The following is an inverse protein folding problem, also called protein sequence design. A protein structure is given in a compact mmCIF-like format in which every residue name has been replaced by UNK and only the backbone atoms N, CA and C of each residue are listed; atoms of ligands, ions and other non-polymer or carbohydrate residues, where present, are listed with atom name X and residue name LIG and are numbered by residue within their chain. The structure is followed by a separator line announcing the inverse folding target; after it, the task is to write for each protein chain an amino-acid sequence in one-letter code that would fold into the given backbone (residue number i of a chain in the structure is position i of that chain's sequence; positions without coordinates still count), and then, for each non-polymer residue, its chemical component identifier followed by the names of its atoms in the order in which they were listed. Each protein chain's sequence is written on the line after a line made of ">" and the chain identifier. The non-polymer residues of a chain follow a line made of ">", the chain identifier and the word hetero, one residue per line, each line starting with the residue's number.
data_IF_781472779966
#
_entry.id   IF_781472779966
#
_cell.length_a   1.000
_cell.length_b   1.000
_cell.length_c   1.000
_cell.angle_alpha   90.00
_cell.angle_beta   90.00
_cell.angle_gamma   90.00
#
_symmetry.space_group_name_H-M   'P 1'
#
loop_
_entity.id
_entity.type
_entity.pdbx_description
1 polymer ?
#
# COMPACT_ATOMS: atom_id res chain seq x y z
N UNK A 1 -5.12 -5.15 9.43
CA UNK A 1 -4.77 -4.09 8.80
C UNK A 1 -4.81 -3.01 10.07
N UNK A 2 -5.46 -2.35 10.76
CA UNK A 2 -5.58 -1.67 12.15
C UNK A 2 -3.98 -2.18 13.26
N UNK A 3 -3.53 -2.89 13.54
CA UNK A 3 -2.13 -3.67 14.12
C UNK A 3 -1.26 -2.82 13.45
N UNK A 4 -1.94 -3.56 11.77
CA UNK A 4 -0.37 -3.01 10.84
C UNK A 4 -0.47 -1.06 10.61
N UNK A 5 -1.24 -0.67 10.69
CA UNK A 5 -1.66 0.59 10.15
C UNK A 5 -0.81 1.44 11.49
N UNK A 6 -1.10 0.88 13.21
CA UNK A 6 -0.47 1.43 14.07
C UNK A 6 1.30 0.66 14.19
N UNK A 7 1.18 -0.43 13.99
CA UNK A 7 2.91 -0.37 13.50
C UNK A 7 3.23 0.60 12.69
N UNK A 8 2.99 1.04 11.42
CA UNK A 8 3.34 1.83 10.26
C UNK A 8 3.24 3.05 11.20
N UNK A 9 2.44 3.50 11.82
CA UNK A 9 2.09 5.09 12.22
C UNK A 9 3.27 5.00 13.27
N UNK A 10 3.54 4.34 14.21
CA UNK A 10 4.58 3.94 15.25
C UNK A 10 6.17 4.47 14.79
N UNK A 11 6.34 3.31 13.15
CA UNK A 11 7.68 2.98 12.86
C UNK A 11 7.75 4.39 11.95
N UNK A 12 6.75 5.26 11.70
CA UNK A 12 6.96 6.12 10.93
C UNK A 12 8.19 7.44 11.46
N UNK A 13 9.29 7.68 11.75
CA UNK A 13 9.83 8.88 11.73
C UNK A 13 9.82 9.83 11.22
N UNK A 14 9.45 11.08 12.21
CA UNK A 14 9.35 12.57 11.62
C UNK A 14 11.00 12.37 10.35
N UNK A 15 10.14 13.30 9.23
CA UNK A 15 11.77 13.32 8.26
C UNK A 15 12.77 14.48 8.55
N UNK A 16 13.76 14.56 8.22
CA UNK A 16 14.51 15.74 8.53
C UNK A 16 14.72 16.86 8.05
N UNK A 17 14.50 18.04 9.14
CA UNK A 17 14.34 19.18 8.98
C UNK A 17 15.52 19.61 7.39
N UNK A 18 14.40 21.09 6.47
CA UNK A 18 15.76 20.98 5.31
C UNK A 18 16.24 22.16 5.88
N UNK A 19 15.90 23.23 7.05
CA UNK A 19 16.39 24.17 7.31
C UNK A 19 17.62 24.31 7.89
N UNK A 20 18.44 24.80 7.68
CA UNK A 20 19.49 24.99 8.82
C UNK A 20 18.75 25.90 10.05
N UNK A 21 19.82 25.27 11.26
CA UNK A 21 19.49 25.72 12.43
C UNK A 21 19.67 27.47 12.62
N UNK A 22 19.10 28.51 12.46
CA UNK A 22 19.60 29.69 12.24
C UNK A 22 19.20 29.80 13.95
N UNK A 23 19.84 30.28 14.71
CA UNK A 23 19.90 30.76 15.86
C UNK A 23 19.98 32.00 16.45
N UNK A 24 18.99 32.95 15.85
CA UNK A 24 18.95 34.30 16.00
C UNK A 24 18.54 34.74 17.44
N UNK A 25 19.50 35.30 17.81
CA UNK A 25 19.02 35.95 19.42
C UNK A 25 18.31 36.83 19.31
N UNK A 26 17.72 36.44 20.53
CA UNK A 26 16.16 37.25 20.82
C UNK A 26 16.72 38.49 22.18
N UNK A 27 16.89 39.45 21.70
CA UNK A 27 17.39 40.68 22.52
C UNK A 27 16.15 40.86 23.28
N UNK A 28 16.10 41.18 24.55
CA UNK A 28 15.07 41.59 25.50
C UNK A 28 15.48 43.47 25.60
N UNK A 29 15.10 43.97 25.87
CA UNK A 29 15.28 45.44 26.17
C UNK A 29 16.49 45.87 26.97
N UNK A 30 17.10 45.19 27.87
CA UNK A 30 18.24 45.12 28.29
C UNK A 30 19.81 44.94 28.45
N UNK A 31 20.21 44.42 26.92
CA UNK A 31 21.31 44.63 26.37
C UNK A 31 21.77 43.10 26.54
N UNK A 32 21.12 42.05 27.67
CA UNK A 32 22.08 40.92 27.81
C UNK A 32 21.16 39.78 26.89
N UNK A 33 22.13 38.80 25.97
CA UNK A 33 21.45 38.24 24.69
C UNK A 33 21.06 36.47 25.23
N UNK A 34 19.84 36.64 25.61
CA UNK A 34 19.04 35.32 26.26
C UNK A 34 18.84 33.94 24.84
N UNK A 35 19.91 33.23 24.96
CA UNK A 35 19.98 32.23 23.77
C UNK A 35 19.07 31.30 24.22
N UNK A 36 17.49 31.09 24.02
CA UNK A 36 16.75 29.63 24.59
C UNK A 36 17.11 28.37 23.85
N UNK A 37 17.92 27.73 24.67
CA UNK A 37 18.33 26.43 23.93
C UNK A 37 17.10 25.34 24.02
N UNK A 38 16.70 24.75 23.57
CA UNK A 38 15.57 23.86 23.50
C UNK A 38 16.17 22.37 23.13
N UNK A 39 15.98 21.02 23.86
CA UNK A 39 16.68 20.02 23.61
C UNK A 39 16.30 19.51 21.62
N UNK A 40 15.89 20.45 21.14
CA UNK A 40 15.92 19.93 19.75
C UNK A 40 17.03 20.66 19.16
N UNK A 41 17.07 21.84 19.24
CA UNK A 41 18.11 22.74 18.73
C UNK A 41 19.55 22.27 19.34
N UNK A 42 19.74 21.71 20.47
CA UNK A 42 20.91 20.66 20.40
C UNK A 42 21.33 19.45 19.86
N UNK A 43 19.94 18.83 19.57
CA UNK A 43 19.69 17.59 18.77
C UNK A 43 20.28 18.03 17.48
N UNK A 44 19.90 19.39 16.91
CA UNK A 44 19.58 19.56 15.39
C UNK A 44 21.60 20.44 15.34
N UNK A 45 22.37 21.01 16.42
CA UNK A 45 23.60 21.12 16.01
C UNK A 45 24.64 19.98 16.22
N UNK A 46 24.20 18.86 17.06
CA UNK A 46 24.92 17.80 16.65
C UNK A 46 25.00 17.22 15.45
N UNK A 47 23.70 17.23 14.94
CA UNK A 47 23.71 16.15 13.43
C UNK A 47 24.33 17.19 12.30
N UNK A 48 24.63 18.59 12.62
CA UNK A 48 24.88 19.45 11.24
C UNK A 48 26.81 19.87 12.05
N UNK A 49 27.07 19.08 13.12
CA UNK A 49 28.21 19.16 13.52
C UNK A 49 28.68 17.89 14.03
N UNK A 50 29.22 17.16 13.93
CA UNK A 50 29.49 15.47 14.72
C UNK A 50 30.62 16.19 15.56
N UNK A 51 31.72 16.79 15.31
CA UNK A 51 32.93 17.78 16.29
C UNK A 51 32.44 18.05 17.01
N UNK A 52 31.16 18.78 16.96
CA UNK A 52 30.76 19.45 18.39
C UNK A 52 30.03 18.39 19.23
N UNK A 53 29.21 17.02 18.89
CA UNK A 53 28.74 16.19 19.60
C UNK A 53 30.32 15.14 20.43
N UNK A 54 31.41 15.04 19.38
CA UNK A 54 32.24 14.54 20.19
C UNK A 54 33.26 15.48 21.00
N UNK A 55 33.23 16.34 21.08
CA UNK A 55 33.40 17.88 22.16
C UNK A 55 32.73 17.89 23.34
N UNK A 56 31.52 17.31 22.78
CA UNK A 56 30.07 16.81 24.06
C UNK A 56 30.56 15.83 24.86
N UNK A 57 30.71 14.90 24.18
CA UNK A 57 30.66 13.51 24.83
C UNK A 57 32.24 13.41 25.52
N UNK A 58 33.22 13.98 25.38
CA UNK A 58 34.58 13.75 25.82
C UNK A 58 35.09 14.65 26.90
N UNK A 59 33.84 16.29 26.80
CA UNK A 59 34.37 17.45 28.18
C UNK A 59 32.99 17.39 29.26
N UNK A 60 31.80 16.78 28.92
CA UNK A 60 30.62 17.03 29.40
C UNK A 60 30.59 15.63 29.80
N UNK A 61 30.52 15.12 31.58
CA UNK A 61 30.38 16.32 32.60
C UNK A 61 31.86 16.47 32.89
N UNK A 62 32.76 15.51 32.70
CA UNK A 62 34.03 15.48 33.32
C UNK A 62 34.68 16.83 33.26
N UNK A 63 34.84 17.68 32.18
CA UNK A 63 35.87 19.00 32.35
C UNK A 63 35.21 20.27 32.49
N UNK A 64 34.05 20.44 32.01
CA UNK A 64 32.92 21.31 32.01
C UNK A 64 31.25 20.66 32.06
N UNK A 65 31.04 21.87 32.72
CA UNK A 65 29.29 22.06 33.01
C UNK A 65 28.44 22.22 32.07
N UNK A 66 27.33 21.86 31.43
CA UNK A 66 26.68 21.89 30.02
C UNK A 66 26.50 23.33 29.65
N UNK A 67 25.95 24.11 30.94
CA UNK A 67 25.70 25.75 30.75
C UNK A 67 27.08 26.45 30.27
N UNK A 68 28.55 25.84 31.06
CA UNK A 68 29.54 26.64 30.47
C UNK A 68 30.30 25.84 29.22
N UNK A 69 29.97 24.69 28.45
CA UNK A 69 30.00 24.33 27.07
C UNK A 69 29.29 25.37 26.31
N UNK A 70 28.22 25.75 26.24
CA UNK A 70 27.28 26.17 25.62
C UNK A 70 27.78 27.59 25.93
N UNK A 71 28.20 28.44 26.53
CA UNK A 71 28.20 29.68 26.49
C UNK A 71 29.66 30.17 25.80
N UNK A 72 30.28 28.61 26.11
CA UNK A 72 31.77 29.34 25.19
C UNK A 72 31.39 28.57 23.82
N UNK A 73 30.59 27.95 23.51
CA UNK A 73 30.16 27.38 21.72
C UNK A 73 29.47 28.57 21.65
N UNK A 74 28.85 29.47 21.98
CA UNK A 74 27.71 30.67 21.23
C UNK A 74 29.12 31.71 20.97
N UNK A 75 30.26 32.00 22.21
CA UNK A 75 31.37 32.88 22.05
C UNK A 75 32.17 32.49 21.05
N UNK A 76 32.35 31.61 20.89
CA UNK A 76 33.52 30.75 19.89
C UNK A 76 33.39 31.52 17.91
N UNK A 77 34.82 31.31 17.54
CA UNK A 77 34.98 31.59 15.83
C UNK A 77 33.81 30.43 14.81
N UNK A 78 33.52 29.58 16.19
CA UNK A 78 32.66 28.63 15.01
C UNK A 78 31.21 28.63 14.49
N UNK A 79 31.04 29.58 15.85
CA UNK A 79 28.96 29.87 15.66
C UNK A 79 29.19 31.10 14.99
N UNK A 80 29.99 32.02 14.81
CA UNK A 80 30.12 33.29 13.89
C UNK A 80 30.75 33.17 12.75
N UNK A 81 31.43 32.18 12.17
CA UNK A 81 31.50 31.60 11.00
C UNK A 81 31.09 32.22 9.72
N UNK A 82 29.26 32.10 9.99
CA UNK A 82 28.27 31.96 8.53
C UNK A 82 27.86 33.24 9.14
N UNK A 83 27.79 34.47 9.86
CA UNK A 83 27.01 35.46 10.62
C UNK A 83 28.20 36.38 10.02
N UNK A 84 27.61 37.52 8.99
CA UNK A 84 28.56 38.93 8.35
C UNK A 84 29.10 39.23 9.28
N UNK A 85 29.04 39.10 10.77
CA UNK A 85 29.72 40.13 11.82
C UNK A 85 31.24 39.54 11.92
N UNK A 86 32.15 39.47 10.74
CA UNK A 86 33.51 39.70 10.74
C UNK A 86 34.27 40.65 12.28
N UNK A 87 33.63 41.78 12.21
CA UNK A 87 34.13 42.72 13.56
C UNK A 87 34.05 41.97 15.13
N UNK A 88 33.32 40.76 14.78
CA UNK A 88 33.64 40.30 16.34
C UNK A 88 34.67 39.14 16.18
N UNK A 89 35.17 38.94 14.95
CA UNK A 89 36.23 37.36 14.82
C UNK A 89 37.72 37.98 15.00
N UNK A 90 37.68 39.10 15.49
CA UNK A 90 39.45 39.87 15.84
C UNK A 90 39.40 40.06 16.87
N UNK A 91 38.43 40.33 17.84
CA UNK A 91 38.45 39.99 19.55
C UNK A 91 38.00 39.00 20.11
N UNK A 92 38.38 37.63 19.70
CA UNK A 92 37.72 36.11 20.48
C UNK A 92 38.69 35.61 20.90
N UNK A 93 38.85 35.25 22.48
CA UNK A 93 39.69 34.57 22.81
C UNK A 93 39.86 32.90 22.54
N UNK A 94 41.21 32.58 22.20
CA UNK A 94 41.32 30.98 21.22
C UNK A 94 40.38 30.18 22.32
N UNK A 95 40.02 29.46 21.45
CA UNK A 95 39.21 28.02 22.76
C UNK A 95 39.68 26.80 22.21
N UNK A 96 40.78 26.24 21.97
CA UNK A 96 41.71 25.27 22.02
C UNK A 96 40.56 23.91 21.63
N UNK A 97 39.40 23.70 22.15
CA UNK A 97 38.70 22.43 22.09
C UNK A 97 37.77 23.34 20.89
N UNK A 98 37.58 24.86 20.33
CA UNK A 98 36.18 24.99 19.34
C UNK A 98 37.10 25.32 18.22
N UNK A 99 38.67 25.57 18.33
CA UNK A 99 39.38 25.85 17.27
C UNK A 99 39.83 24.33 16.57
N UNK A 100 40.32 23.50 17.29
CA UNK A 100 40.35 22.33 16.65
C UNK A 100 38.95 21.92 15.92
N UNK A 101 38.01 21.92 16.54
CA UNK A 101 36.84 21.25 15.99
C UNK A 101 36.23 22.33 14.59
N UNK A 102 36.91 23.57 14.74
CA UNK A 102 37.00 24.26 13.62
C UNK A 102 37.38 23.65 12.55
N UNK A 103 39.08 23.40 12.69
CA UNK A 103 39.90 23.16 11.73
C UNK A 103 39.79 20.85 11.15
N UNK A 104 38.92 19.84 12.30
CA UNK A 104 38.67 19.37 11.04
C UNK A 104 37.50 19.54 10.41
N UNK A 105 36.48 20.18 11.19
CA UNK A 105 35.28 20.83 10.11
C UNK A 105 35.62 21.71 8.93
N UNK A 106 36.38 22.56 8.79
CA UNK A 106 36.96 22.95 7.58
C UNK A 106 38.40 21.94 7.23
N UNK A 107 39.00 21.21 7.23
CA UNK A 107 39.91 19.98 6.47
C UNK A 107 38.52 18.96 5.67
N UNK A 108 37.35 19.01 6.33
CA UNK A 108 36.52 18.01 5.94
C UNK A 108 35.76 18.65 4.64
N UNK A 109 35.59 19.48 4.74
CA UNK A 109 34.91 21.02 3.73
C UNK A 109 35.81 20.70 2.80
N UNK A 110 36.86 21.41 2.61
CA UNK A 110 38.18 21.24 1.54
C UNK A 110 37.98 20.04 1.61
N UNK A 111 38.72 18.78 1.64
CA UNK A 111 39.13 17.97 0.80
C UNK A 111 37.72 17.27 -0.04
N UNK A 112 36.36 17.34 0.38
CA UNK A 112 35.45 17.18 -0.49
C UNK A 112 34.88 15.57 -0.46
N UNK A 113 33.99 14.67 -1.24
CA UNK A 113 33.68 13.81 -1.29
C UNK A 113 34.67 12.98 -2.37
N UNK A 114 35.60 12.17 -1.94
CA UNK A 114 37.10 11.47 -2.05
C UNK A 114 36.57 11.04 -3.60
N UNK A 115 35.26 10.81 -3.80
CA UNK A 115 34.80 10.15 -5.64
C UNK A 115 33.61 11.10 -5.60
N UNK A 116 34.20 11.80 -6.86
CA UNK A 116 32.76 12.47 -7.45
C UNK A 116 32.05 11.03 -8.20
N UNK A 117 31.18 10.98 -7.99
CA UNK A 117 30.24 10.08 -8.52
C UNK A 117 29.59 10.43 -9.98
N UNK A 118 30.29 9.91 -10.68
CA UNK A 118 30.44 10.49 -12.25
C UNK A 118 29.26 9.26 -12.75
N UNK A 119 28.82 8.22 -12.20
CA UNK A 119 27.81 7.64 -12.36
C UNK A 119 26.34 8.13 -12.84
N UNK A 120 26.30 9.05 -12.16
CA UNK A 120 25.07 10.29 -12.39
C UNK A 120 25.08 11.16 -13.12
N UNK A 121 26.46 11.31 -14.09
CA UNK A 121 26.14 12.54 -15.04
C UNK A 121 25.93 12.22 -16.16
N UNK A 122 24.94 12.60 -17.10
CA UNK A 122 25.01 12.21 -18.30
C UNK A 122 25.97 12.04 -19.43
N UNK A 123 27.20 11.08 -19.48
CA UNK A 123 28.02 10.83 -20.34
C UNK A 123 28.30 11.57 -21.38
N UNK A 124 27.15 11.94 -22.38
CA UNK A 124 27.08 12.17 -23.74
C UNK A 124 26.83 13.51 -24.05
N UNK A 125 26.28 14.38 -22.46
CA UNK A 125 26.19 15.83 -22.52
C UNK A 125 27.55 16.53 -21.67
N UNK A 126 27.95 17.19 -23.17
CA UNK A 126 29.45 18.16 -22.84
C UNK A 126 28.94 19.54 -22.78
N UNK A 127 28.92 20.05 -21.37
CA UNK A 127 28.55 21.32 -21.35
C UNK A 127 29.90 22.24 -21.86
N UNK A 128 30.58 21.45 -21.72
CA UNK A 128 31.92 22.55 -21.55
C UNK A 128 32.87 22.70 -23.16
N UNK A 129 31.59 21.73 -24.44
CA UNK A 129 32.07 22.21 -25.96
C UNK A 129 31.02 23.47 -26.49
N UNK A 130 30.32 23.95 -25.68
CA UNK A 130 29.38 24.90 -25.85
C UNK A 130 30.24 26.31 -25.72
N UNK A 131 31.26 26.29 -24.80
CA UNK A 131 32.40 27.56 -24.60
C UNK A 131 32.89 27.57 -26.06
N UNK A 132 33.04 26.38 -27.08
CA UNK A 132 33.82 26.72 -28.02
C UNK A 132 32.91 27.63 -29.22
N UNK A 133 31.72 27.60 -28.96
CA UNK A 133 30.64 28.46 -30.24
C UNK A 133 30.72 30.24 -29.66
N UNK A 134 31.01 30.36 -28.92
CA UNK A 134 31.34 31.67 -27.96
C UNK A 134 32.63 32.32 -28.19
N UNK A 135 33.34 32.55 -29.49
CA UNK A 135 34.40 33.20 -29.66
C UNK A 135 34.38 34.56 -29.14
N UNK A 136 34.08 35.44 -28.74
CA UNK A 136 33.82 36.60 -28.94
C UNK A 136 33.56 37.28 -27.72
N UNK A 137 34.55 37.47 -26.94
CA UNK A 137 34.76 38.38 -25.64
C UNK A 137 35.84 38.42 -24.98
N UNK A 138 36.74 38.95 -25.36
CA UNK A 138 38.61 39.64 -24.91
C UNK A 138 38.22 39.76 -23.35
N UNK A 139 37.85 39.39 -22.85
CA UNK A 139 37.16 39.57 -20.90
C UNK A 139 37.82 38.65 -20.24
N UNK A 140 38.36 38.59 -19.63
CA UNK A 140 38.38 37.57 -18.27
C UNK A 140 37.07 37.30 -17.74
N UNK A 141 36.86 35.45 -17.45
CA UNK A 141 35.61 35.49 -16.84
C UNK A 141 35.67 36.16 -15.41
N UNK A 142 34.59 36.91 -15.07
CA UNK A 142 34.48 37.31 -13.66
C UNK A 142 35.01 36.46 -12.11
N UNK A 143 35.36 36.84 -10.97
CA UNK A 143 35.42 36.17 -10.05
C UNK A 143 34.64 35.27 -9.49
N UNK A 144 33.22 35.19 -10.47
CA UNK A 144 32.14 34.63 -9.88
C UNK A 144 31.55 33.33 -10.97
N UNK A 145 32.45 33.86 -12.15
CA UNK A 145 32.91 32.82 -13.24
C UNK A 145 33.84 32.36 -13.25
N UNK A 146 34.99 31.93 -11.92
CA UNK A 146 36.05 31.36 -12.07
C UNK A 146 35.82 30.31 -11.42
N UNK A 147 36.42 29.19 -11.30
CA UNK A 147 36.32 27.54 -10.91
C UNK A 147 37.17 27.91 -10.06
N UNK A 148 36.62 27.68 -8.47
CA UNK A 148 37.48 27.78 -7.45
C UNK A 148 38.23 28.92 -6.60
N UNK A 149 37.53 30.12 -7.17
CA UNK A 149 38.03 31.38 -6.55
C UNK A 149 36.51 31.66 -5.83
N UNK A 150 36.75 32.43 -4.72
CA UNK A 150 35.91 33.04 -4.30
C UNK A 150 35.04 32.89 -2.46
N UNK A 151 34.38 33.78 -1.85
CA UNK A 151 34.39 33.66 -0.14
C UNK A 151 32.70 32.85 -0.49
N UNK A 152 32.28 32.66 -1.54
CA UNK A 152 31.07 32.16 -1.93
C UNK A 152 31.46 30.51 -1.74
N UNK A 153 32.64 30.04 -1.77
CA UNK A 153 33.07 28.49 -2.29
C UNK A 153 32.41 27.69 -0.58
N UNK A 154 32.75 28.60 0.32
CA UNK A 154 32.85 28.00 1.77
C UNK A 154 31.17 27.95 2.07
N UNK A 155 30.62 28.59 1.91
CA UNK A 155 29.35 28.48 1.76
C UNK A 155 28.38 27.38 0.75
N UNK A 156 28.90 27.37 -0.69
CA UNK A 156 28.80 26.05 -1.36
C UNK A 156 28.93 24.98 -0.74
N UNK A 157 29.79 24.65 -0.28
CA UNK A 157 30.51 23.46 -0.40
C UNK A 157 29.60 22.97 1.46
N UNK A 158 29.39 23.81 1.98
CA UNK A 158 28.32 24.08 3.07
C UNK A 158 26.99 23.69 2.78
N UNK A 159 26.20 24.08 2.28
CA UNK A 159 24.91 23.74 1.13
C UNK A 159 24.70 22.55 0.68
N UNK A 160 26.45 22.16 -0.38
CA UNK A 160 26.30 20.85 -0.64
C UNK A 160 25.90 19.57 0.07
N UNK A 161 27.06 19.93 1.18
CA UNK A 161 27.17 18.64 2.35
C UNK A 161 26.25 18.91 3.23
N UNK A 162 24.97 20.07 3.62
CA UNK A 162 24.32 19.76 3.85
C UNK A 162 22.85 19.03 3.41
N UNK A 163 22.80 19.65 1.98
CA UNK A 163 21.81 18.81 1.15
C UNK A 163 22.24 17.42 0.81
N UNK A 164 23.33 16.82 0.72
CA UNK A 164 24.01 15.55 0.63
C UNK A 164 23.91 15.19 2.59
N UNK A 165 23.42 15.21 3.17
CA UNK A 165 23.51 14.90 4.38
C UNK A 165 21.62 14.71 4.90
N UNK A 166 21.08 15.34 4.47
CA UNK A 166 19.70 15.85 4.36
C UNK A 166 18.96 14.32 3.21
N UNK A 167 19.71 14.18 2.10
CA UNK A 167 19.17 13.02 1.25
C UNK A 167 20.30 11.91 1.93
N UNK A 168 21.02 11.38 2.61
CA UNK A 168 21.43 10.51 2.95
C UNK A 168 20.15 9.89 4.37
N UNK A 169 20.10 10.89 5.08
CA UNK A 169 19.16 10.73 5.53
C UNK A 169 17.83 10.62 5.48
N UNK A 170 17.02 10.86 4.36
CA UNK A 170 16.28 10.23 3.67
C UNK A 170 16.05 8.78 3.01
N UNK A 171 17.31 8.82 2.35
CA UNK A 171 17.59 7.01 1.69
C UNK A 171 17.99 6.35 2.53
N UNK A 172 17.11 5.45 3.12
CA UNK A 172 17.44 4.36 4.42
C UNK A 172 18.46 3.78 4.45
N UNK A 173 19.59 3.23 5.07
CA UNK A 173 19.81 2.49 5.06
C UNK A 173 20.38 0.94 4.30
N UNK A 174 19.48 0.91 2.82
CA UNK A 174 19.88 0.15 1.83
C UNK A 174 21.18 0.51 1.82
N UNK A 175 22.29 0.03 1.78
CA UNK A 175 23.26 0.20 0.92
C UNK A 175 22.80 0.36 -0.37
N UNK A 176 23.47 1.65 -1.10
CA UNK A 176 23.71 1.55 -2.64
C UNK A 176 24.53 0.30 -2.63
N UNK A 177 24.50 -0.66 -2.90
CA UNK A 177 25.35 -2.00 -2.87
C UNK A 177 26.77 -0.75 -4.34
N UNK A 178 27.81 -0.71 -3.45
CA UNK A 178 28.83 -0.26 -4.55
C UNK A 178 28.91 -1.02 -5.45
N UNK A 179 28.05 -0.50 -6.82
CA UNK A 179 27.64 -1.53 -8.18
C UNK A 179 29.59 -1.31 -7.84
N UNK A 180 30.26 -2.59 -7.99
CA UNK A 180 31.22 -3.52 -8.04
C UNK A 180 32.58 -2.80 -8.57
N UNK A 181 33.83 -3.24 -8.45
CA UNK A 181 35.48 -2.59 -8.75
C UNK A 181 34.71 -1.57 -9.98
N UNK A 182 36.40 0.04 -10.01
CA UNK A 182 36.06 0.70 -11.02
C UNK A 182 36.76 0.04 -12.31
N UNK A 183 37.05 -1.28 -12.28
CA UNK A 183 37.66 -1.70 -13.25
C UNK A 183 36.58 -2.39 -13.82
N UNK A 184 35.51 -3.04 -14.12
CA UNK A 184 34.54 -3.53 -15.09
C UNK A 184 33.25 -2.63 -15.71
N UNK A 185 33.02 -1.01 -15.09
CA UNK A 185 32.60 -0.14 -15.90
C UNK A 185 33.27 -0.24 -17.16
N UNK A 186 33.40 -1.05 -18.05
CA UNK A 186 33.38 -0.54 -19.27
C UNK A 186 32.53 0.27 -20.10
N UNK A 187 32.79 1.57 -20.75
CA UNK A 187 31.75 2.27 -21.50
C UNK A 187 30.66 1.92 -21.86
N UNK A 188 31.06 0.85 -22.23
CA UNK A 188 29.33 0.13 -22.67
C UNK A 188 28.17 -0.02 -22.03
N UNK A 189 28.14 0.02 -20.79
CA UNK A 189 27.03 -0.17 -19.58
C UNK A 189 26.53 1.02 -19.79
N UNK A 190 27.06 2.23 -19.32
CA UNK A 190 26.36 3.19 -19.15
C UNK A 190 25.96 4.36 -20.07
N UNK A 191 26.38 4.13 -20.97
CA UNK A 191 25.80 4.43 -22.28
C UNK A 191 24.50 4.15 -23.15
N UNK A 192 24.27 2.50 -22.73
CA UNK A 192 23.53 2.16 -23.21
C UNK A 192 21.84 2.10 -22.67
N UNK A 193 22.13 2.73 -21.12
CA UNK A 193 21.19 2.87 -20.32
C UNK A 193 20.61 5.17 -20.72
N UNK A 194 21.97 5.40 -21.05
CA UNK A 194 21.35 6.65 -21.48
C UNK A 194 20.61 6.87 -23.19
N UNK A 195 20.92 5.86 -23.93
CA UNK A 195 20.56 6.02 -25.19
C UNK A 195 19.34 4.60 -25.39
N UNK A 196 18.98 4.26 -24.33
CA UNK A 196 17.67 3.18 -24.66
C UNK A 196 16.46 4.35 -24.67
N UNK A 197 15.52 4.28 -25.52
CA UNK A 197 14.33 5.42 -26.14
C UNK A 197 13.36 4.79 -25.43
N UNK A 198 12.66 4.87 -24.17
CA UNK A 198 11.70 3.74 -23.88
C UNK A 198 10.27 3.22 -24.95
N UNK A 199 10.48 4.52 -26.03
CA UNK A 199 9.10 4.61 -27.16
C UNK A 199 9.86 3.29 -28.34
N UNK A 200 10.64 3.58 -28.53
CA UNK A 200 11.53 2.37 -29.45
C UNK A 200 11.86 0.73 -29.48
N UNK A 201 11.69 0.52 -27.92
CA UNK A 201 11.90 -0.58 -27.61
C UNK A 201 10.28 -1.69 -27.70
N UNK A 202 10.82 -2.78 -28.06
CA UNK A 202 9.80 -3.74 -27.77
C UNK A 202 8.77 -3.55 -27.05
N UNK A 203 7.64 -3.70 -26.99
CA UNK A 203 6.59 -4.31 -25.99
C UNK A 203 7.11 -5.20 -25.37
N UNK A 204 7.43 -5.08 -24.10
CA UNK A 204 7.29 -6.21 -23.01
C UNK A 204 6.75 -7.64 -22.95
N UNK A 205 6.47 -8.15 -24.13
CA UNK A 205 5.60 -9.69 -23.81
C UNK A 205 5.54 -10.49 -23.08
N UNK A 206 4.97 -9.76 -21.69
CA UNK A 206 5.02 -10.66 -20.41
C UNK A 206 4.80 -12.18 -20.71
N UNK A 207 5.59 -12.86 -20.52
CA UNK A 207 5.46 -14.86 -20.78
C UNK A 207 3.90 -15.13 -19.98
N UNK A 208 3.40 -14.93 -21.40
CA UNK A 208 1.87 -15.63 -20.75
C UNK A 208 2.09 -17.33 -20.77
N UNK A 209 1.07 -17.44 -19.74
CA UNK A 209 1.11 -19.17 -19.91
C UNK A 209 -0.44 -19.10 -20.50
N UNK A 210 0.54 -20.04 -21.98
CA UNK A 210 -0.87 -20.36 -22.65
C UNK A 210 -1.67 -21.76 -21.96
N UNK A 211 -2.99 -21.07 -21.93
CA UNK A 211 -4.19 -22.25 -21.35
C UNK A 211 -4.74 -23.01 -22.92
N UNK A 212 -3.74 -24.33 -22.71
CA UNK A 212 -4.21 -25.31 -23.44
C UNK A 212 -5.09 -26.05 -23.49
N UNK A 213 -6.63 -25.99 -23.09
CA UNK A 213 -7.53 -27.27 -23.06
C UNK A 213 -7.37 -28.42 -23.57
N UNK A 214 -6.84 -29.34 -22.97
CA UNK A 214 -6.99 -30.44 -23.95
C UNK A 214 -8.18 -31.35 -24.52
N UNK A 215 -9.33 -31.03 -23.21
CA UNK A 215 -10.64 -31.55 -23.75
C UNK A 215 -11.75 -30.40 -23.58
N UNK A 216 -11.94 -29.53 -24.35
CA UNK A 216 -13.45 -28.74 -24.16
C UNK A 216 -14.44 -29.02 -24.21
N UNK A 217 -14.59 -30.76 -24.91
CA UNK A 217 -15.85 -30.88 -24.28
C UNK A 217 -16.54 -31.59 -23.16
N UNK A 218 -15.78 -31.73 -22.49
CA UNK A 218 -15.94 -31.83 -20.87
C UNK A 218 -15.93 -30.35 -20.17
N UNK A 219 -15.75 -29.68 -20.37
CA UNK A 219 -16.37 -28.21 -19.93
C UNK A 219 -17.57 -28.03 -20.42
N UNK A 220 -17.98 -28.12 -21.42
CA UNK A 220 -19.24 -27.81 -21.89
C UNK A 220 -20.34 -28.81 -21.34
N UNK A 221 -20.34 -30.45 -21.02
CA UNK A 221 -20.52 -31.47 -20.76
C UNK A 221 -20.52 -31.30 -18.73
N UNK A 222 -19.99 -30.55 -18.18
CA UNK A 222 -20.14 -30.09 -17.17
C UNK A 222 -20.62 -28.99 -16.63
N UNK A 223 -21.22 -28.20 -17.83
CA UNK A 223 -21.60 -26.78 -17.19
C UNK A 223 -23.44 -26.86 -17.88
N UNK A 224 -23.66 -28.12 -18.91
CA UNK A 224 -25.25 -28.61 -18.69
C UNK A 224 -25.78 -29.54 -17.48
N UNK A 225 -25.06 -29.17 -16.71
CA UNK A 225 -25.10 -29.85 -14.98
C UNK A 225 -26.59 -31.17 -15.06
N UNK A 226 -26.00 -32.23 -15.01
CA UNK A 226 -27.26 -33.53 -14.72
C UNK A 226 -28.75 -32.82 -15.28
N UNK A 227 -28.48 -32.25 -16.71
CA UNK A 227 -29.97 -32.63 -17.28
C UNK A 227 -29.59 -34.40 -17.54
N UNK A 228 -30.71 -34.97 -17.07
CA UNK A 228 -31.09 -36.35 -17.48
C UNK A 228 -31.60 -36.62 -19.19
N UNK A 229 -30.61 -35.95 -19.83
CA UNK A 229 -30.48 -36.15 -21.56
C UNK A 229 -29.09 -36.54 -21.70
N UNK A 230 -29.19 -38.00 -21.75
CA UNK A 230 -28.44 -38.86 -22.28
C UNK A 230 -28.36 -38.73 -23.60
N UNK A 231 -27.61 -37.34 -24.49
CA UNK A 231 -27.93 -37.25 -25.85
C UNK A 231 -25.81 -37.68 -25.78
N UNK A 232 -26.39 -39.09 -26.07
CA UNK A 232 -25.37 -39.92 -26.58
C UNK A 232 -24.27 -38.90 -26.96
N UNK A 233 -22.69 -39.28 -26.15
CA UNK A 233 -21.76 -39.58 -26.99
C UNK A 233 -21.85 -40.82 -27.79
N UNK A 234 -22.31 -40.51 -29.12
CA UNK A 234 -21.99 -42.13 -29.81
C UNK A 234 -21.75 -40.75 -31.41
N UNK A 235 -21.03 -40.89 -32.30
CA UNK A 235 -20.37 -40.36 -33.34
C UNK A 235 -21.45 -40.76 -34.20
N UNK A 236 -22.37 -40.98 -34.14
CA UNK A 236 -23.50 -41.07 -35.01
C UNK A 236 -24.89 -40.28 -34.76
N UNK A 237 -25.17 -39.77 -34.82
CA UNK A 237 -26.55 -38.94 -35.21
C UNK A 237 -26.96 -39.89 -35.73
N UNK A 238 -28.39 -40.37 -35.30
CA UNK A 238 -29.39 -41.76 -35.16
C UNK A 238 -29.72 -41.83 -36.64
N UNK A 239 -28.99 -42.21 -37.67
CA UNK A 239 -29.86 -42.23 -39.03
C UNK A 239 -31.08 -42.08 -38.49
N UNK A 240 -31.45 -43.32 -38.16
CA UNK A 240 -33.02 -43.13 -37.83
C UNK A 240 -33.83 -42.22 -37.06
N UNK A 241 -33.59 -41.27 -36.51
CA UNK A 241 -34.34 -40.11 -36.06
C UNK A 241 -34.61 -39.43 -37.18
N UNK A 242 -32.99 -39.17 -38.22
CA UNK A 242 -33.48 -38.47 -39.35
C UNK A 242 -34.46 -39.12 -40.37
N UNK A 243 -33.79 -40.27 -40.53
CA UNK A 243 -35.17 -40.75 -41.27
C UNK A 243 -36.41 -40.83 -40.72
N UNK A 244 -36.79 -41.14 -39.57
CA UNK A 244 -38.16 -40.89 -38.77
C UNK A 244 -38.35 -39.61 -39.45
N UNK A 245 -37.62 -38.27 -39.05
CA UNK A 245 -37.98 -36.69 -39.48
C UNK A 245 -38.42 -37.08 -40.68
N UNK A 246 -37.81 -37.14 -41.81
CA UNK A 246 -37.55 -37.15 -42.88
C UNK A 246 -39.41 -37.71 -43.25
N UNK A 247 -39.53 -39.27 -43.05
CA UNK A 247 -40.75 -39.54 -43.10
C UNK A 247 -42.16 -38.73 -42.48
N UNK A 248 -41.67 -38.02 -41.28
CA UNK A 248 -42.74 -37.48 -40.41
C UNK A 248 -42.58 -36.02 -41.72
N UNK A 249 -42.03 -35.78 -42.12
CA UNK A 249 -42.28 -34.67 -43.08
C UNK A 249 -42.17 -34.74 -44.59
N UNK A 250 -42.20 -36.14 -44.80
CA UNK A 250 -42.28 -36.13 -46.32
C UNK A 250 -44.20 -36.37 -46.55
N UNK A 251 -45.11 -36.14 -45.82
CA UNK A 251 -46.52 -35.98 -45.65
C UNK A 251 -46.84 -34.77 -45.24
N UNK A 252 -45.89 -34.03 -44.72
CA UNK A 252 -46.26 -32.55 -44.05
C UNK A 252 -46.79 -31.85 -45.06
N UNK A 253 -47.55 -31.02 -45.11
CA UNK A 253 -47.92 -30.08 -45.37
C UNK A 253 -48.51 -28.77 -44.28
N UNK A 254 -47.86 -27.84 -44.53
CA UNK A 254 -48.09 -26.95 -42.87
C UNK A 254 -49.21 -25.82 -44.00
N UNK A 255 -50.45 -26.02 -42.92
CA UNK A 255 -51.56 -25.83 -43.34
C UNK A 255 -51.77 -24.53 -42.41
N UNK A 256 -51.22 -23.26 -42.77
CA UNK A 256 -51.53 -22.27 -42.44
C UNK A 256 -52.29 -21.55 -41.87
N UNK A 257 -53.93 -22.09 -42.76
CA UNK A 257 -55.21 -21.28 -42.44
C UNK A 257 -55.40 -22.29 -41.57
N UNK A 258 -55.13 -23.20 -40.48
CA UNK A 258 -55.05 -23.32 -39.01
C UNK A 258 -55.12 -22.94 -37.97
N UNK A 259 -56.02 -22.18 -37.71
CA UNK A 259 -55.23 -21.03 -36.39
C UNK A 259 -54.86 -21.59 -35.32
N UNK A 260 -53.67 -21.42 -34.81
CA UNK A 260 -53.42 -21.70 -33.65
C UNK A 260 -54.72 -21.70 -32.48
N UNK A 261 -54.97 -22.97 -31.68
CA UNK A 261 -55.93 -23.40 -31.29
C UNK A 261 -56.44 -22.25 -30.02
N UNK A 262 -57.57 -21.46 -30.09
CA UNK A 262 -57.82 -20.32 -29.22
C UNK A 262 -57.54 -20.59 -28.00
N UNK A 263 -57.86 -21.56 -27.48
CA UNK A 263 -57.74 -22.46 -26.09
C UNK A 263 -56.67 -21.96 -25.08
N UNK A 264 -55.64 -22.61 -26.47
CA UNK A 264 -54.10 -22.94 -25.91
C UNK A 264 -53.33 -21.58 -26.20
N UNK A 265 -53.49 -20.40 -26.56
CA UNK A 265 -53.34 -19.45 -26.87
C UNK A 265 -53.99 -18.80 -25.47
N UNK A 266 -54.97 -18.62 -25.48
CA UNK A 266 -55.68 -18.04 -23.94
C UNK A 266 -55.38 -19.01 -22.98
N UNK A 267 -54.96 -20.37 -22.60
CA UNK A 267 -54.51 -20.60 -21.60
C UNK A 267 -52.65 -20.06 -21.44
N UNK A 268 -52.35 -19.95 -22.48
CA UNK A 268 -51.01 -19.12 -22.29
C UNK A 268 -50.57 -18.48 -22.28
N UNK A 269 -51.62 -17.11 -22.84
CA UNK A 269 -51.42 -15.83 -22.00
C UNK A 269 -52.50 -15.68 -20.67
N UNK A 270 -53.26 -16.32 -20.41
CA UNK A 270 -53.15 -16.28 -19.13
C UNK A 270 -52.39 -16.71 -18.09
N UNK A 271 -51.75 -17.75 -18.29
CA UNK A 271 -50.37 -18.42 -17.68
C UNK A 271 -49.54 -16.95 -17.12
N UNK A 272 -49.07 -16.36 -18.93
CA UNK A 272 -48.47 -15.21 -18.53
C UNK A 272 -49.11 -14.05 -17.77
N UNK A 273 -49.87 -13.74 -17.71
CA UNK A 273 -50.63 -12.72 -17.33
C UNK A 273 -50.53 -13.41 -16.20
N UNK A 274 -50.61 -14.19 -15.60
CA UNK A 274 -50.81 -14.23 -13.91
C UNK A 274 -49.42 -14.22 -13.54
N UNK A 275 -48.22 -14.61 -14.40
CA UNK A 275 -46.85 -14.51 -13.74
C UNK A 275 -46.35 -13.33 -13.57
N UNK A 276 -47.00 -12.27 -14.76
CA UNK A 276 -46.24 -11.37 -14.20
C UNK A 276 -47.30 -10.41 -13.43
N UNK A 277 -48.34 -10.83 -13.20
CA UNK A 277 -49.55 -10.25 -12.07
C UNK A 277 -48.48 -10.41 -10.65
N UNK A 278 -48.08 -11.79 -10.45
CA UNK A 278 -47.44 -12.64 -9.70
C UNK A 278 -46.23 -11.57 -9.08
N UNK A 279 -45.55 -11.31 -10.23
CA UNK A 279 -44.21 -10.62 -10.21
C UNK A 279 -44.25 -9.29 -9.82
N UNK A 280 -45.10 -8.52 -10.39
CA UNK A 280 -45.88 -6.64 -9.89
C UNK A 280 -45.91 -6.81 -8.33
N UNK A 281 -47.13 -7.63 -7.86
CA UNK A 281 -47.32 -7.81 -6.51
C UNK A 281 -46.05 -8.04 -5.35
N UNK A 282 -45.38 -9.50 -6.05
CA UNK A 282 -43.90 -9.07 -5.17
C UNK A 282 -43.14 -8.22 -5.28
N UNK A 283 -42.93 -7.36 -6.52
CA UNK A 283 -42.46 -5.68 -6.55
C UNK A 283 -42.79 -4.91 -5.63
N UNK A 284 -44.00 -5.04 -5.69
CA UNK A 284 -45.00 -3.50 -4.80
C UNK A 284 -44.81 -4.44 -3.53
N UNK A 285 -44.71 -5.02 -2.77
CA UNK A 285 -44.40 -5.51 -1.41
C UNK A 285 -43.09 -5.13 -0.66
N UNK A 286 -42.18 -5.47 -1.84
CA UNK A 286 -40.67 -4.86 -1.67
C UNK A 286 -40.54 -3.24 -1.68
N UNK A 287 -41.44 -2.69 -2.15
CA UNK A 287 -41.24 -1.20 -2.02
C UNK A 287 -42.19 -0.76 -0.70
N UNK A 288 -43.11 -1.81 -0.53
CA UNK A 288 -43.64 -1.18 0.52
C UNK A 288 -43.13 -2.03 2.07
N UNK A 289 -42.65 -2.43 2.13
CA UNK A 289 -41.80 -3.20 3.08
C UNK A 289 -40.72 -2.83 3.52
N UNK A 290 -40.96 -1.43 4.00
CA UNK A 290 -39.96 -0.72 5.01
C UNK A 290 -40.94 -1.27 6.64
N UNK A 291 -40.26 -2.28 6.62
CA UNK A 291 -40.84 -2.97 7.98
C UNK A 291 -40.45 -2.07 9.05
N UNK A 292 -41.38 -1.76 9.21
CA UNK A 292 -41.65 -0.88 10.45
C UNK A 292 -41.35 -1.49 11.97
N UNK A 293 -40.40 -1.45 12.14
CA UNK A 293 -39.77 -2.53 13.36
C UNK A 293 -39.24 -0.99 14.06
N UNK A 294 -39.37 -1.54 15.26
CA UNK A 294 -38.84 -0.84 16.57
C UNK A 294 -36.73 -0.20 16.54
N UNK A 295 -36.62 0.79 16.50
CA UNK A 295 -35.28 0.82 15.94
C UNK A 295 -34.10 0.08 17.06
N UNK A 296 -35.04 0.27 17.84
CA UNK A 296 -34.35 -0.70 19.49
C UNK A 296 -34.00 -2.36 19.07
N UNK A 297 -34.99 -2.72 18.11
CA UNK A 297 -35.14 -4.31 17.88
C UNK A 297 -34.11 -4.00 16.46
N UNK A 298 -34.08 -2.91 15.43
CA UNK A 298 -33.70 -3.43 14.23
C UNK A 298 -31.91 -3.65 14.58
N UNK A 299 -31.67 -2.68 16.25
CA UNK A 299 -29.83 -2.67 15.78
C UNK A 299 -29.58 -4.11 16.54
N UNK A 300 -30.65 -4.61 17.38
CA UNK A 300 -30.61 -6.35 18.18
C UNK A 300 -29.66 -6.58 17.10
N UNK A 301 -31.42 -6.84 15.81
CA UNK A 301 -30.87 -7.70 15.16
C UNK A 301 -29.89 -7.72 13.89
N UNK A 302 -29.42 -6.53 13.64
CA UNK A 302 -27.75 -6.11 13.42
C UNK A 302 -26.56 -6.68 13.64
N UNK A 303 -26.77 -6.31 15.48
CA UNK A 303 -25.73 -6.86 15.56
C UNK A 303 -25.45 -8.06 15.96
N UNK A 304 -26.58 -9.03 16.01
CA UNK A 304 -27.05 -10.33 16.25
C UNK A 304 -26.42 -11.26 14.62
N UNK A 305 -26.81 -10.42 13.50
CA UNK A 305 -26.20 -10.71 12.30
C UNK A 305 -25.01 -10.94 11.63
N UNK A 306 -24.63 -9.50 12.22
CA UNK A 306 -23.08 -9.24 12.30
C UNK A 306 -22.08 -10.01 12.96
N UNK A 307 -22.27 -10.24 14.09
CA UNK A 307 -21.59 -11.58 15.09
C UNK A 307 -22.19 -13.19 14.58
N UNK A 308 -23.17 -13.15 14.19
CA UNK A 308 -23.39 -14.30 13.43
C UNK A 308 -22.42 -14.90 11.69
N UNK A 309 -22.47 -13.39 10.73
CA UNK A 309 -21.10 -13.70 9.77
C UNK A 309 -20.29 -13.81 10.11
N UNK A 310 -19.37 -13.27 11.12
CA UNK A 310 -17.99 -13.37 12.10
C UNK A 310 -18.06 -15.02 12.39
N UNK A 311 -18.85 -15.70 13.36
CA UNK A 311 -18.75 -16.72 13.89
C UNK A 311 -18.62 -17.67 12.35
N UNK A 312 -19.33 -17.74 11.28
CA UNK A 312 -19.61 -18.44 10.15
C UNK A 312 -17.91 -18.05 9.45
N UNK A 313 -17.51 -16.89 9.35
CA UNK A 313 -16.66 -16.81 8.61
C UNK A 313 -15.02 -17.52 9.46
N UNK A 314 -15.00 -17.49 11.19
CA UNK A 314 -13.90 -18.45 11.71
C UNK A 314 -14.55 -19.76 11.44
N UNK A 315 -15.16 -20.15 11.90
CA UNK A 315 -15.91 -21.33 11.59
C UNK A 315 -15.50 -21.94 10.23
N UNK A 316 -15.70 -21.57 9.01
CA UNK A 316 -15.53 -22.01 7.67
C UNK A 316 -13.77 -21.78 7.44
N UNK A 317 -12.99 -20.90 7.83
CA UNK A 317 -11.42 -20.53 7.61
C UNK A 317 -11.15 -21.72 8.87
N UNK A 318 -11.66 -22.47 9.67
CA UNK A 318 -11.33 -23.37 10.44
C UNK A 318 -11.30 -24.60 10.38
N UNK A 319 -12.52 -25.54 9.81
CA UNK A 319 -13.54 -26.24 9.58
C UNK A 319 -12.21 -27.36 8.36
N UNK A 320 -11.15 -26.76 7.39
CA UNK A 320 -10.36 -27.68 6.51
C UNK A 320 -9.34 -27.66 6.99
N UNK A 321 -8.78 -26.94 8.51
CA UNK A 321 -7.49 -27.23 9.19
C UNK A 321 -7.59 -28.28 10.14
N UNK A 322 -6.00 -28.98 9.90
CA UNK A 322 -5.77 -29.96 10.71
C UNK A 322 -4.41 -29.93 11.78
N UNK A 323 -4.74 -28.79 11.68
CA UNK A 323 -3.96 -28.13 13.33
C UNK A 323 -4.55 -28.25 14.63
N UNK A 324 -4.14 -28.61 15.29
CA UNK A 324 -4.55 -29.23 16.94
C UNK A 324 -5.09 -27.71 17.43
N UNK A 325 -4.73 -26.63 17.56
CA UNK A 325 -5.25 -25.40 18.21
C UNK A 325 -6.85 -24.73 17.35
N UNK A 326 -6.49 -25.04 16.04
CA UNK A 326 -7.40 -24.70 15.00
C UNK A 326 -8.53 -25.73 15.21
N UNK A 327 -8.71 -26.27 15.73
CA UNK A 327 -9.41 -27.52 15.95
C UNK A 327 -10.47 -27.32 17.38
N UNK A 328 -9.86 -27.12 18.38
CA UNK A 328 -10.04 -26.28 19.63
C UNK A 328 -10.81 -25.07 19.27
N UNK A 329 -10.36 -23.95 18.43
CA UNK A 329 -10.89 -23.39 18.34
C UNK A 329 -12.33 -22.82 17.52
N UNK A 330 -12.21 -23.69 16.73
CA UNK A 330 -13.50 -24.86 15.85
C UNK A 330 -14.46 -25.04 16.62
N UNK A 331 -14.02 -26.28 17.75
CA UNK A 331 -15.09 -26.33 18.76
C UNK A 331 -15.74 -25.53 19.41
N UNK A 332 -15.10 -24.19 19.96
CA UNK A 332 -15.63 -23.28 21.01
C UNK A 332 -16.69 -22.30 19.95
N UNK A 333 -16.19 -22.02 18.41
CA UNK A 333 -16.77 -21.55 17.50
C UNK A 333 -18.40 -22.10 17.11
N UNK A 334 -18.74 -23.53 16.71
CA UNK A 334 -19.55 -24.32 17.40
C UNK A 334 -20.67 -23.95 18.56
N UNK A 335 -20.21 -24.20 19.27
CA UNK A 335 -20.59 -23.97 20.85
C UNK A 335 -21.08 -22.24 20.64
N UNK A 336 -20.35 -21.50 20.06
CA UNK A 336 -20.87 -19.94 19.90
C UNK A 336 -22.21 -19.54 19.19
N UNK A 337 -21.83 -20.92 17.87
CA UNK A 337 -23.36 -20.49 16.69
C UNK A 337 -24.49 -21.68 17.79
N UNK A 338 -24.12 -22.48 18.18
CA UNK A 338 -25.49 -22.90 19.20
C UNK A 338 -26.18 -21.88 20.19
N UNK A 339 -25.33 -20.99 20.44
CA UNK A 339 -25.62 -20.15 21.62
C UNK A 339 -26.09 -18.70 20.76
N UNK A 340 -26.08 -18.62 20.15
CA UNK A 340 -26.55 -17.39 18.46
C UNK A 340 -27.81 -17.99 18.32
N UNK A 341 -28.13 -19.19 18.05
CA UNK A 341 -29.47 -19.82 17.42
C UNK A 341 -30.51 -19.51 18.79
N UNK A 342 -29.82 -20.18 19.83
CA UNK A 342 -30.89 -20.08 20.83
C UNK A 342 -31.11 -18.18 21.22
N UNK A 343 -30.07 -17.76 21.05
CA UNK A 343 -30.69 -15.89 21.52
C UNK A 343 -31.32 -15.88 19.84
N UNK A 344 -31.25 -16.01 18.77
CA UNK A 344 -32.24 -15.70 18.08
C UNK A 344 -33.37 -16.15 18.29
N UNK A 345 -33.77 -17.49 18.54
CA UNK A 345 -35.36 -17.75 19.31
C UNK A 345 -35.83 -16.88 20.16
N UNK A 346 -34.85 -16.46 21.15
CA UNK A 346 -35.07 -15.43 22.32
C UNK A 346 -35.93 -14.33 22.18
N UNK A 347 -35.19 -13.74 21.16
CA UNK A 347 -35.39 -12.33 20.53
C UNK A 347 -36.89 -12.54 19.82
N UNK A 348 -36.90 -13.41 19.18
CA UNK A 348 -38.25 -13.94 18.45
C UNK A 348 -39.38 -13.61 19.40
N UNK A 349 -38.98 -14.38 19.87
CA UNK A 349 -39.97 -14.80 21.47
C UNK A 349 -40.04 -13.29 22.21
N UNK A 350 -39.06 -12.36 22.26
CA UNK A 350 -39.62 -10.80 22.79
C UNK A 350 -40.26 -9.76 22.27
N UNK A 351 -40.06 -10.35 20.60
CA UNK A 351 -40.75 -9.57 19.93
C UNK A 351 -42.25 -9.43 19.77
N UNK A 352 -42.60 -10.81 20.28
CA UNK A 352 -44.29 -11.04 19.96
C UNK A 352 -44.41 -10.92 18.70
N UNK A 353 -45.90 -9.98 18.38
CA UNK A 353 -46.14 -9.59 17.29
C UNK A 353 -45.26 -9.67 15.81
N UNK A 354 -44.52 -8.54 16.32
CA UNK A 354 -43.10 -8.09 14.90
C UNK A 354 -42.49 -10.14 15.36
N UNK A 355 -42.60 -10.89 15.89
CA UNK A 355 -41.61 -11.86 16.21
C UNK A 355 -41.72 -12.89 14.71
N UNK A 356 -42.93 -13.09 13.54
CA UNK A 356 -42.77 -13.16 12.74
C UNK A 356 -41.93 -12.80 10.93
N UNK A 357 -41.80 -11.52 11.71
CA UNK A 357 -41.21 -10.50 10.79
C UNK A 357 -39.85 -10.78 11.06
N UNK A 358 -39.72 -11.06 12.41
CA UNK A 358 -37.83 -11.18 13.04
C UNK A 358 -37.39 -12.66 12.12
N UNK A 359 -38.63 -13.57 12.78
CA UNK A 359 -37.88 -14.79 12.41
C UNK A 359 -37.84 -14.71 10.36
N UNK A 360 -38.71 -14.50 9.86
CA UNK A 360 -38.46 -14.40 8.18
C UNK A 360 -37.17 -13.37 8.23
N UNK A 361 -36.45 -12.57 8.73
CA UNK A 361 -35.35 -12.08 8.15
C UNK A 361 -34.54 -12.54 8.72
N UNK A 362 -34.53 -13.63 9.94
CA UNK A 362 -33.54 -14.51 10.17
C UNK A 362 -33.06 -16.02 9.15
N UNK A 363 -34.29 -15.92 8.84
CA UNK A 363 -34.31 -17.32 7.85
C UNK A 363 -33.42 -17.95 6.68
N UNK A 364 -32.59 -16.69 6.17
CA UNK A 364 -31.59 -17.21 6.08
C UNK A 364 -30.34 -17.57 6.63
N UNK A 365 -29.93 -16.71 7.60
CA UNK A 365 -29.06 -16.93 8.69
C UNK A 365 -28.92 -18.04 9.30
N UNK A 366 -30.12 -18.45 9.86
CA UNK A 366 -30.52 -19.40 10.55
C UNK A 366 -30.36 -20.94 9.62
N UNK A 367 -30.57 -20.59 8.38
CA UNK A 367 -30.38 -21.78 7.18
C UNK A 367 -28.83 -22.16 7.13
N UNK A 368 -28.14 -21.02 7.65
CA UNK A 368 -26.71 -21.14 7.29
C UNK A 368 -25.78 -21.58 8.53
N UNK A 369 -26.19 -20.90 9.62
CA UNK A 369 -25.86 -21.49 10.89
C UNK A 369 -26.05 -23.20 11.01
N UNK A 370 -27.35 -23.29 10.69
CA UNK A 370 -27.64 -25.23 10.86
C UNK A 370 -26.92 -25.80 9.64
N UNK A 371 -26.52 -25.07 8.55
CA UNK A 371 -26.03 -25.61 7.90
C UNK A 371 -24.56 -26.17 8.30
N UNK A 372 -23.66 -25.36 8.90
CA UNK A 372 -22.21 -24.83 9.55
C UNK A 372 -22.51 -25.96 10.32
N UNK A 373 -23.68 -26.17 11.61
CA UNK A 373 -23.56 -27.26 12.38
C UNK A 373 -23.66 -28.85 11.93
N UNK A 374 -24.69 -29.18 11.04
CA UNK A 374 -24.57 -30.14 9.67
C UNK A 374 -22.93 -30.63 9.39
N UNK A 375 -22.46 -29.54 8.84
CA UNK A 375 -20.93 -29.75 8.26
C UNK A 375 -20.20 -30.73 9.15
N UNK A 376 -20.29 -29.61 10.73
CA UNK A 376 -19.52 -30.09 11.44
C UNK A 376 -20.02 -31.85 12.27
N UNK A 377 -20.84 -32.40 12.27
CA UNK A 377 -21.65 -33.44 12.87
C UNK A 377 -21.57 -34.14 11.93
N UNK A 378 -21.30 -34.36 10.60
CA UNK A 378 -20.95 -35.18 9.44
C UNK A 378 -19.22 -35.58 9.86
N UNK A 379 -19.49 -36.73 10.04
CA UNK A 379 -17.84 -36.96 10.23
C UNK A 379 -16.93 -36.20 9.06
N UNK A 380 -16.09 -36.23 9.74
CA UNK A 380 -14.58 -35.86 8.53
C UNK A 380 -13.95 -36.78 7.37
N UNK A 381 -15.44 -37.39 6.86
CA UNK A 381 -14.71 -38.73 5.80
C UNK A 381 -14.32 -37.76 4.70
N UNK A 382 -13.54 -37.27 4.64
CA UNK A 382 -12.75 -36.19 3.22
C UNK A 382 -11.30 -36.00 3.86
N UNK A 383 -10.53 -37.46 4.17
CA UNK A 383 -9.20 -37.28 3.40
C UNK A 383 -9.43 -37.09 1.80
N UNK A 384 -9.39 -35.68 1.41
CA UNK A 384 -9.06 -35.04 0.26
C UNK A 384 -7.89 -35.60 0.38
N UNK A 385 -7.36 -36.40 -0.12
CA UNK A 385 -5.48 -36.51 -0.02
C UNK A 385 -5.35 -35.21 -1.18
N UNK A 386 -4.76 -34.15 -0.88
CA UNK A 386 -3.93 -33.02 -1.45
C UNK A 386 -2.94 -34.31 -2.01
N UNK A 387 -3.49 -34.28 -3.56
CA UNK A 387 -2.34 -34.83 -4.32
C UNK A 387 -0.90 -33.87 -4.43
N UNK A 388 -0.04 -34.32 -4.41
CA UNK A 388 0.99 -33.64 -4.69
C UNK A 388 1.80 -33.33 -6.18
#
# INVERSE_FOLDING_TARGET
>A
HLLRDEAAKTEQKKGRSSTVPDLKPVTEEGGDVKIKITPQIIHDIFEHYPSVKKAYTENVPHNLKEEEFWKRYFQSKFFHRNRSNADRMKNQQKDDIFDKCFAEDEDELVHGPKKRRLDRLNRLIDLSMTAEDHLESGNEPDITMQPGTGKSLTLLRKFNRHAERVLKSSLSEKPMKPKESPSDYTQKKGYKDEIIIEDLDADEIEPRILLNINDSRRYFESQTGTSMNDIGQNEKFPTSALTNMKALFADWHPDLRKPIRRSVSSQVTQMLNKAIKDRNNLNARQRNSEMKIPPALEQQVMNIHSASKEFLRHFWSTVNSAAPERIEKNKRMVEQIRKTLERIDEVAETAGEDGKVVRLMFKHMEAALKNALVVRQAPINGKRKRAQ
#
